data_IF_999036495228
#
_entry.id   IF_999036495228
#
_cell.length_a   1.000
_cell.length_b   1.000
_cell.length_c   1.000
_cell.angle_alpha   90.00
_cell.angle_beta   90.00
_cell.angle_gamma   90.00
#
_symmetry.space_group_name_H-M   'P 1'
#
loop_
_entity.id
_entity.type
_entity.pdbx_description
1 polymer ?
#
# COMPACT_ATOMS: atom_id res chain seq x y z
N UNK A 1 15.31 -3.18 -12.52
CA UNK A 1 15.34 -2.07 -12.01
C UNK A 1 14.27 -1.87 -11.20
N UNK A 2 14.07 -1.12 -9.95
CA UNK A 2 13.06 -0.92 -8.81
C UNK A 2 12.43 0.11 -8.80
N UNK A 3 10.77 0.00 -9.08
CA UNK A 3 9.68 0.69 -9.52
C UNK A 3 10.25 1.93 -8.83
N UNK A 4 9.74 2.92 -9.49
CA UNK A 4 9.97 4.62 -8.35
C UNK A 4 8.32 5.08 -8.46
N UNK A 5 8.39 6.39 -7.55
CA UNK A 5 7.46 7.28 -7.53
C UNK A 5 7.04 7.66 -8.73
N UNK A 6 5.95 7.94 -9.07
CA UNK A 6 5.14 8.09 -10.81
C UNK A 6 6.05 7.47 -11.66
N UNK A 7 6.33 5.91 -11.31
CA UNK A 7 6.26 5.60 -12.50
C UNK A 7 4.47 4.54 -12.62
N UNK A 8 4.76 3.97 -13.86
CA UNK A 8 3.07 3.49 -14.19
C UNK A 8 3.40 1.72 -13.22
N UNK A 9 2.53 1.43 -12.35
CA UNK A 9 2.01 0.35 -12.01
C UNK A 9 2.16 -0.95 -13.29
N UNK A 10 3.36 -1.73 -13.00
CA UNK A 10 3.27 -2.78 -13.54
C UNK A 10 1.78 -3.44 -13.61
N UNK A 11 0.69 -3.51 -14.53
CA UNK A 11 -0.41 -4.28 -15.16
C UNK A 11 -0.11 -5.74 -14.75
N UNK A 12 -0.52 -7.19 -14.86
CA UNK A 12 -1.07 -7.99 -14.53
C UNK A 12 -2.35 -8.60 -14.96
N UNK A 13 -1.97 -10.56 -14.86
CA UNK A 13 -3.19 -11.28 -14.85
C UNK A 13 -2.96 -12.18 -13.46
N UNK A 14 -3.48 -12.65 -12.69
CA UNK A 14 -3.50 -13.13 -11.67
C UNK A 14 -4.46 -13.89 -10.68
N UNK A 15 -4.13 -15.15 -10.91
CA UNK A 15 -5.43 -16.14 -9.97
C UNK A 15 -5.27 -15.49 -8.31
N UNK A 16 -6.14 -15.41 -7.77
CA UNK A 16 -6.35 -15.03 -6.36
C UNK A 16 -7.33 -15.91 -5.55
N UNK A 17 -7.45 -15.87 -4.35
CA UNK A 17 -8.44 -16.14 -3.63
C UNK A 17 -9.67 -16.03 -3.78
N UNK A 18 -10.20 -14.75 -4.60
CA UNK A 18 -11.75 -14.67 -5.34
C UNK A 18 -11.96 -14.45 -6.94
N UNK A 19 -10.82 -15.32 -7.01
CA UNK A 19 -10.64 -15.15 -8.84
C UNK A 19 -10.28 -15.08 -9.61
N UNK A 20 -10.11 -14.74 -10.84
CA UNK A 20 -8.98 -14.57 -11.83
C UNK A 20 -9.20 -12.78 -12.16
N UNK A 21 -8.24 -11.86 -11.55
CA UNK A 21 -8.01 -10.79 -11.97
C UNK A 21 -7.19 -9.69 -12.88
N UNK A 22 -7.32 -8.50 -13.72
CA UNK A 22 -6.51 -8.00 -14.02
C UNK A 22 -6.13 -7.19 -13.32
N UNK A 23 -4.79 -6.47 -13.02
CA UNK A 23 -4.99 -5.64 -12.26
C UNK A 23 -5.41 -4.36 -12.45
N UNK A 24 -4.78 -3.93 -13.78
CA UNK A 24 -5.90 -2.02 -13.69
C UNK A 24 -6.82 -2.37 -13.74
N UNK A 25 -7.98 -3.13 -14.27
CA UNK A 25 -8.99 -3.13 -14.41
C UNK A 25 -9.20 -3.29 -13.11
N UNK A 26 -8.68 -4.28 -12.37
CA UNK A 26 -9.24 -4.57 -10.58
C UNK A 26 -9.76 -3.36 -9.60
N UNK A 27 -8.43 -2.30 -9.72
CA UNK A 27 -8.16 -1.52 -9.18
C UNK A 27 -8.94 0.09 -10.04
N UNK A 28 -9.56 -0.29 -11.38
CA UNK A 28 -10.82 0.90 -11.72
C UNK A 28 -9.91 2.32 -11.78
N UNK A 29 -11.17 3.16 -11.05
CA UNK A 29 -10.54 4.95 -10.51
C UNK A 29 -10.67 4.76 -9.02
N UNK A 30 -10.26 3.48 -7.92
CA UNK A 30 -9.79 3.37 -7.20
C UNK A 30 -8.37 4.10 -6.58
N UNK A 31 -7.91 4.14 -5.58
CA UNK A 31 -6.39 3.80 -5.03
C UNK A 31 -6.48 2.14 -4.43
N UNK A 32 -5.45 1.83 -4.66
CA UNK A 32 -4.77 0.09 -4.12
C UNK A 32 -3.41 0.35 -3.52
N UNK A 33 -3.89 -0.48 -2.47
CA UNK A 33 -2.65 -0.94 -1.75
C UNK A 33 -2.20 -2.67 -2.18
N UNK A 34 -1.03 -2.64 -2.71
CA UNK A 34 0.04 -4.47 -3.48
C UNK A 34 0.50 -4.30 -2.03
N UNK A 35 0.56 -6.20 -1.43
CA UNK A 35 1.34 -5.70 -0.85
C UNK A 35 1.98 -7.06 -0.81
N UNK A 36 2.96 -7.35 -0.44
CA UNK A 36 3.62 -9.02 -0.43
C UNK A 36 4.11 -9.37 1.24
N UNK A 37 3.92 -10.99 1.22
CA UNK A 37 4.28 -11.49 2.32
C UNK A 37 5.28 -12.69 2.19
N UNK A 38 6.10 -13.05 2.97
CA UNK A 38 7.25 -14.06 2.60
C UNK A 38 6.66 -15.56 1.93
N UNK A 39 5.64 -16.16 3.23
CA UNK A 39 5.43 -17.29 3.48
C UNK A 39 4.06 -17.86 3.78
N UNK A 40 3.20 -18.26 3.27
CA UNK A 40 2.14 -18.98 3.95
C UNK A 40 2.43 -19.36 5.27
N UNK A 41 1.80 -19.81 6.19
CA UNK A 41 1.79 -20.91 7.39
C UNK A 41 3.25 -20.64 8.42
N UNK A 42 3.58 -18.69 8.31
CA UNK A 42 4.31 -18.44 8.86
C UNK A 42 3.76 -17.57 9.95
N UNK A 43 4.41 -17.13 11.33
CA UNK A 43 4.01 -16.51 12.45
C UNK A 43 3.92 -15.32 12.15
N UNK A 44 5.04 -14.21 11.46
CA UNK A 44 4.63 -12.98 11.48
C UNK A 44 3.67 -12.64 10.59
N UNK A 45 3.51 -13.33 9.07
CA UNK A 45 2.76 -13.01 7.99
C UNK A 45 1.23 -13.31 8.34
N UNK A 46 1.06 -14.58 9.48
CA UNK A 46 -0.30 -14.63 10.07
C UNK A 46 -0.87 -13.59 10.88
N UNK A 47 0.37 -12.95 11.76
CA UNK A 47 -0.25 -11.81 12.40
C UNK A 47 -0.64 -10.30 11.25
N UNK A 48 -0.01 -10.28 10.53
CA UNK A 48 0.09 -9.16 9.48
C UNK A 48 -1.56 -9.29 8.92
N UNK A 49 -1.71 -10.67 8.11
CA UNK A 49 -2.49 -10.34 6.87
C UNK A 49 -3.92 -10.61 8.92
N UNK A 50 -4.46 -10.91 9.47
CA UNK A 50 -4.99 -11.02 10.33
C UNK A 50 -5.41 -9.33 10.93
N UNK A 51 -4.45 -8.63 11.28
CA UNK A 51 -4.66 -7.06 11.50
C UNK A 51 -4.90 -6.26 10.01
N UNK A 52 -4.55 -7.08 8.16
CA UNK A 52 -5.14 -6.12 7.22
C UNK A 52 -6.45 -6.74 7.54
N UNK A 53 -7.31 -7.37 7.66
CA UNK A 53 -8.36 -7.96 7.43
C UNK A 53 -9.19 -7.17 8.79
N UNK A 54 -9.13 -7.16 9.93
CA UNK A 54 -9.37 -5.97 11.11
C UNK A 54 -9.35 -4.76 10.80
N UNK A 55 -8.45 -4.25 10.12
CA UNK A 55 -8.56 -2.77 9.28
C UNK A 55 -9.37 -2.72 8.28
N UNK A 56 -9.37 -3.64 7.45
CA UNK A 56 -9.49 -3.31 5.86
C UNK A 56 -10.80 -2.53 5.76
N UNK A 57 -11.81 -2.08 6.66
CA UNK A 57 -12.94 -1.46 6.71
C UNK A 57 -12.51 0.57 6.57
N UNK A 58 -11.07 -0.37 7.45
CA UNK A 58 -10.44 1.59 6.95
C UNK A 58 -10.11 2.26 6.00
N UNK A 59 -9.89 0.99 5.27
CA UNK A 59 -9.31 1.23 3.55
C UNK A 59 -10.55 1.29 2.69
N UNK A 60 -11.74 0.27 3.41
CA UNK A 60 -12.71 0.89 2.38
C UNK A 60 -13.26 2.08 2.39
N UNK A 61 -13.51 2.59 3.94
CA UNK A 61 -14.00 4.42 4.00
C UNK A 61 -13.04 5.23 2.93
N UNK A 62 -12.07 5.09 2.66
CA UNK A 62 -10.69 5.64 1.63
C UNK A 62 -11.16 5.51 0.44
N UNK A 63 -12.06 4.65 -0.34
CA UNK A 63 -12.11 3.96 -1.33
C UNK A 63 -10.72 3.35 -1.96
N UNK A 64 -9.97 2.08 -1.13
CA UNK A 64 -8.73 1.96 -1.03
C UNK A 64 -8.86 0.47 -1.48
N UNK A 65 -8.77 -0.29 -2.35
CA UNK A 65 -8.73 -1.74 -2.63
C UNK A 65 -6.99 -1.86 -1.58
N UNK A 66 -7.59 -3.39 -1.30
CA UNK A 66 -6.44 -4.17 -0.72
C UNK A 66 -6.11 -5.48 -1.31
N UNK A 67 -5.12 -5.95 -1.39
CA UNK A 67 -4.60 -7.38 -1.96
C UNK A 67 -2.85 -8.08 -1.78
N UNK A 68 -3.24 -9.09 -1.59
CA UNK A 68 -1.71 -9.52 -0.98
C UNK A 68 -1.07 -10.51 -2.08
N UNK A 69 -0.30 -10.54 -1.81
CA UNK A 69 0.70 -11.09 -2.45
C UNK A 69 1.71 -12.19 -1.72
N UNK A 70 1.54 -13.42 -2.35
CA UNK A 70 2.87 -14.55 -1.78
C UNK A 70 3.43 -15.56 -3.29
N UNK A 71 4.07 -16.16 -3.67
CA UNK A 71 4.68 -17.01 -4.10
C UNK A 71 4.13 -18.55 -3.71
N UNK A 72 3.40 -18.61 -2.51
CA UNK A 72 2.30 -19.47 -2.30
C UNK A 72 1.29 -19.79 -3.25
N UNK A 73 0.80 -21.40 -3.78
CA UNK A 73 -0.73 -21.27 -4.27
C UNK A 73 -1.82 -20.90 -3.62
N UNK A 74 -2.86 -20.21 -4.65
CA UNK A 74 -4.20 -19.53 -4.24
C UNK A 74 -4.89 -20.71 -2.70
N UNK A 75 -4.55 -22.15 -3.62
CA UNK A 75 -5.02 -23.14 -2.46
C UNK A 75 -4.73 -22.81 -1.31
N UNK A 76 -3.19 -22.80 -0.86
CA UNK A 76 -2.35 -22.78 0.21
C UNK A 76 -3.33 -21.69 1.37
N UNK A 77 -3.41 -20.38 0.49
CA UNK A 77 -4.00 -19.26 1.14
C UNK A 77 -5.57 -19.86 1.73
N UNK A 78 -6.23 -20.28 0.69
CA UNK A 78 -7.82 -20.58 1.51
C UNK A 78 -7.26 -21.08 2.52
N UNK A 79 -6.62 -22.37 2.63
CA UNK A 79 -6.33 -23.49 3.83
C UNK A 79 -5.97 -22.61 4.88
N UNK A 80 -4.66 -21.70 5.03
CA UNK A 80 -4.60 -20.85 5.35
C UNK A 80 -5.46 -19.62 6.24
N UNK A 81 -6.26 -19.46 5.58
CA UNK A 81 -7.31 -18.53 6.47
C UNK A 81 -7.70 -18.94 7.39
N UNK A 82 -8.23 -19.92 7.53
CA UNK A 82 -8.93 -20.89 9.08
C UNK A 82 -7.61 -20.51 9.94
N UNK A 83 -6.71 -20.73 9.89
CA UNK A 83 -5.18 -20.45 10.97
C UNK A 83 -5.73 -18.90 11.04
N UNK A 84 -5.43 -18.19 10.40
CA UNK A 84 -5.38 -17.40 10.45
C UNK A 84 -6.84 -16.28 11.48
N UNK A 85 -8.05 -16.83 10.92
CA UNK A 85 -9.20 -16.54 11.66
C UNK A 85 -9.08 -16.91 12.87
N UNK A 86 -8.69 -18.19 13.21
CA UNK A 86 -8.64 -18.93 14.69
C UNK A 86 -7.85 -17.68 15.54
N UNK A 87 -6.28 -17.70 15.10
CA UNK A 87 -5.30 -16.92 16.24
C UNK A 87 -5.57 -15.73 16.17
N UNK A 88 -6.38 -14.84 15.05
CA UNK A 88 -6.28 -12.88 14.74
C UNK A 88 -7.70 -13.28 15.06
N UNK A 89 -8.49 -13.85 15.14
CA UNK A 89 -9.86 -13.50 14.73
C UNK A 89 -10.48 -12.76 13.65
N UNK A 90 -9.73 -12.51 12.46
CA UNK A 90 -10.23 -12.07 11.39
C UNK A 90 -9.80 -13.25 10.67
N UNK A 91 -10.15 -13.79 9.54
CA UNK A 91 -10.08 -13.98 7.78
C UNK A 91 -9.73 -13.38 7.46
N UNK A 92 -8.64 -13.53 6.41
CA UNK A 92 -8.33 -12.46 5.25
C UNK A 92 -9.91 -12.30 4.38
N UNK A 93 -10.16 -11.43 4.25
CA UNK A 93 -11.61 -10.65 3.08
C UNK A 93 -11.13 -9.49 2.36
N UNK A 94 -9.85 -9.74 1.81
CA UNK A 94 -9.90 -9.03 0.61
C UNK A 94 -8.85 -9.92 -0.39
N UNK A 95 -8.46 -10.09 -1.63
CA UNK A 95 -8.25 -10.94 -2.23
C UNK A 95 -6.77 -11.02 -2.39
N UNK A 96 -5.81 -12.30 -2.38
CA UNK A 96 -4.48 -12.70 -2.15
C UNK A 96 -4.05 -13.78 -3.40
N UNK A 97 -2.98 -12.67 -4.00
CA UNK A 97 -2.43 -13.32 -5.27
C UNK A 97 -1.33 -14.87 -5.03
N UNK A 98 -1.33 -15.81 -5.75
CA UNK A 98 -0.57 -16.91 -5.56
C UNK A 98 0.62 -16.21 -6.89
N UNK A 99 1.62 -16.30 -6.61
CA UNK A 99 2.61 -15.56 -7.73
C UNK A 99 3.45 -17.01 -8.14
N UNK A 100 2.91 -18.30 -8.39
CA UNK A 100 3.87 -19.30 -8.24
C UNK A 100 5.10 -19.10 -9.49
N UNK A 101 5.08 -18.78 -10.49
CA UNK A 101 5.75 -18.44 -11.29
C UNK A 101 6.63 -17.28 -11.23
N UNK A 102 7.05 -16.65 -10.29
CA UNK A 102 7.51 -15.16 -9.53
C UNK A 102 7.05 -14.08 -10.70
N UNK A 103 5.84 -14.26 -12.04
CA UNK A 103 6.80 -13.03 -12.54
C UNK A 103 6.16 -11.99 -11.93
N UNK A 104 4.88 -11.38 -11.34
CA UNK A 104 4.65 -10.52 -10.28
C UNK A 104 5.91 -9.98 -9.85
N UNK A 105 6.11 -10.73 -9.18
CA UNK A 105 7.19 -10.55 -7.33
C UNK A 105 8.36 -10.12 -8.16
N UNK A 106 8.69 -10.58 -9.13
CA UNK A 106 10.25 -10.19 -10.29
C UNK A 106 9.67 -8.80 -10.99
N UNK A 107 8.68 -8.88 -11.56
CA UNK A 107 8.28 -7.39 -12.41
C UNK A 107 7.81 -6.08 -11.09
N UNK A 108 7.62 -6.26 -9.73
CA UNK A 108 7.47 -5.76 -8.53
C UNK A 108 8.86 -5.27 -7.99
N UNK A 109 9.53 -6.07 -8.10
CA UNK A 109 10.89 -5.96 -7.64
C UNK A 109 10.92 -6.27 -5.85
N UNK A 110 9.87 -7.53 -5.79
CA UNK A 110 9.80 -8.29 -3.95
C UNK A 110 10.43 -8.92 -3.73
N UNK A 111 11.13 -9.79 -4.60
CA UNK A 111 12.46 -10.37 -4.36
C UNK A 111 13.69 -9.86 -3.91
N UNK A 112 14.27 -10.47 -2.19
CA UNK A 112 15.50 -10.50 -1.95
C UNK A 112 16.48 -10.41 -3.30
N UNK A 113 17.83 -9.33 -3.05
CA UNK A 113 18.86 -9.89 -3.71
C UNK A 113 19.59 -10.77 -4.34
N UNK A 114 19.62 -11.90 -3.25
CA UNK A 114 19.96 -13.19 -3.49
C UNK A 114 18.81 -14.30 -3.91
N UNK A 115 17.68 -13.93 -4.52
CA UNK A 115 16.95 -14.77 -5.18
C UNK A 115 17.24 -15.16 -6.39
N UNK A 116 16.86 -16.56 -6.56
CA UNK A 116 17.97 -16.80 -7.74
C UNK A 116 16.20 -16.95 -9.07
N UNK A 117 15.56 -16.12 -8.82
CA UNK A 117 14.17 -16.16 -9.80
C UNK A 117 14.16 -17.11 -10.89
N UNK A 118 14.85 -18.23 -10.94
CA UNK A 118 14.23 -19.70 -11.33
C UNK A 118 13.31 -20.41 -10.68
N UNK A 119 12.12 -20.16 -11.75
CA UNK A 119 10.58 -20.91 -11.05
C UNK A 119 10.84 -22.50 -11.24
N UNK A 120 11.46 -22.73 -11.85
CA UNK A 120 11.90 -24.17 -11.93
C UNK A 120 12.75 -25.07 -11.08
N UNK A 121 13.51 -24.49 -10.31
CA UNK A 121 14.15 -25.47 -9.04
C UNK A 121 13.66 -24.93 -7.73
N UNK A 122 12.65 -23.78 -7.26
CA UNK A 122 12.55 -23.64 -6.05
C UNK A 122 11.72 -24.68 -5.30
N UNK A 123 12.10 -24.13 -4.13
CA UNK A 123 10.80 -24.84 -3.47
C UNK A 123 10.87 -23.47 -2.81
N UNK A 124 9.13 -24.01 -1.94
CA UNK A 124 8.60 -22.22 -1.37
C UNK A 124 9.27 -21.16 -0.25
N UNK A 125 10.90 -22.14 -0.02
CA UNK A 125 11.52 -21.48 1.22
C UNK A 125 12.45 -20.54 0.39
N UNK A 126 12.99 -20.93 -0.97
CA UNK A 126 14.28 -20.22 -1.77
C UNK A 126 13.91 -19.50 -2.48
N UNK A 127 12.89 -18.61 -2.77
CA UNK A 127 12.24 -17.33 -3.43
C UNK A 127 10.90 -16.74 -3.18
N UNK A 128 11.35 -16.44 -1.43
CA UNK A 128 10.10 -15.80 -1.22
C UNK A 128 10.04 -14.53 -0.96
N UNK A 129 9.13 -13.70 -0.98
CA UNK A 129 8.82 -12.11 -1.17
C UNK A 129 9.70 -11.45 0.12
N UNK A 130 9.98 -10.44 -0.12
CA UNK A 130 9.76 -9.28 0.96
C UNK A 130 9.11 -8.53 1.63
N UNK A 131 8.74 -7.89 2.82
CA UNK A 131 7.61 -7.92 2.72
C UNK A 131 7.22 -6.30 2.42
N UNK A 132 6.74 -5.76 0.86
CA UNK A 132 6.73 -4.88 0.11
C UNK A 132 5.09 -3.95 0.63
N UNK A 133 5.06 -2.78 0.40
CA UNK A 133 3.47 -2.39 0.28
C UNK A 133 3.83 -1.30 -0.66
N UNK A 134 3.04 -1.76 -1.55
CA UNK A 134 2.87 -0.30 -2.90
C UNK A 134 1.22 0.25 -2.69
N UNK A 135 1.38 1.29 -2.74
CA UNK A 135 0.22 2.64 -3.10
C UNK A 135 0.47 2.79 -4.38
N UNK A 136 -0.77 2.64 -5.34
CA UNK A 136 -0.98 2.98 -6.22
C UNK A 136 -2.33 3.85 -6.50
N UNK A 137 -1.98 5.11 -7.15
CA UNK A 137 -3.43 5.74 -7.19
C UNK A 137 -3.92 5.57 -8.72
N UNK A 138 -5.52 6.14 -7.95
CA UNK A 138 -6.43 5.98 -9.44
C UNK A 138 -6.02 6.01 -10.87
N UNK A 139 -4.76 7.05 -11.10
CA UNK A 139 -4.18 7.03 -12.03
C UNK A 139 -2.78 5.89 -12.68
N UNK A 140 -2.97 5.09 -11.74
CA UNK A 140 -2.06 3.49 -12.34
C UNK A 140 -0.63 3.75 -11.91
N UNK A 141 -0.29 5.23 -11.28
CA UNK A 141 1.14 5.28 -10.78
C UNK A 141 1.70 5.20 -9.02
N UNK A 142 2.57 4.40 -8.86
CA UNK A 142 3.12 4.15 -7.65
C UNK A 142 3.29 5.65 -6.74
N UNK A 143 2.33 5.32 -5.56
CA UNK A 143 2.49 6.79 -4.97
C UNK A 143 3.14 6.51 -3.40
N UNK A 144 3.79 5.41 -3.45
CA UNK A 144 4.65 5.29 -1.96
C UNK A 144 4.70 3.66 -2.47
N UNK A 145 6.41 3.10 -1.84
CA UNK A 145 6.76 2.41 -1.73
C UNK A 145 7.56 2.30 0.27
N UNK A 146 7.41 0.84 0.24
CA UNK A 146 8.14 0.27 2.03
C UNK A 146 8.23 -0.92 1.23
N UNK A 147 9.68 -1.02 2.05
CA UNK A 147 10.33 -2.20 2.12
C UNK A 147 10.80 -2.82 3.64
N UNK A 148 9.75 -3.99 3.91
CA UNK A 148 10.52 -4.14 5.42
C UNK A 148 11.30 -5.77 4.78
N UNK A 149 12.47 -6.07 5.84
CA UNK A 149 12.90 -7.26 5.91
C UNK A 149 11.82 -8.61 6.38
N UNK A 150 11.64 -9.69 6.12
CA UNK A 150 11.32 -10.84 6.24
C UNK A 150 11.44 -11.14 7.73
N UNK A 151 12.01 -10.54 8.78
CA UNK A 151 12.05 -10.70 10.04
C UNK A 151 11.15 -9.61 10.99
N UNK A 152 10.68 -8.89 9.83
CA UNK A 152 9.96 -7.12 11.11
C UNK A 152 8.44 -7.27 10.23
N UNK A 153 7.61 -7.33 10.99
CA UNK A 153 6.04 -6.83 10.74
C UNK A 153 5.99 -5.36 10.88
N UNK A 154 5.42 -5.22 9.75
CA UNK A 154 4.77 -3.72 8.98
C UNK A 154 3.79 -2.52 9.98
N UNK A 155 4.17 -1.45 9.83
CA UNK A 155 3.40 -0.88 10.90
C UNK A 155 1.71 -0.33 9.32
N UNK A 156 0.95 -0.93 9.75
CA UNK A 156 -0.17 -0.46 8.63
C UNK A 156 -0.99 0.51 9.12
N UNK A 157 -1.21 1.04 10.52
CA UNK A 157 -1.71 2.71 10.41
C UNK A 157 -0.88 3.57 9.89
N UNK A 158 0.58 3.14 9.90
CA UNK A 158 1.62 3.97 9.28
C UNK A 158 0.77 4.07 7.70
N UNK A 159 0.61 2.95 6.92
CA UNK A 159 0.06 3.37 5.41
C UNK A 159 -0.79 3.66 5.27
N UNK A 160 -1.93 3.26 6.14
CA UNK A 160 -3.48 4.14 6.54
C UNK A 160 -3.15 5.79 6.61
N UNK A 161 -2.37 6.32 7.65
CA UNK A 161 -1.90 7.88 7.64
C UNK A 161 -1.23 8.30 6.34
N UNK A 162 -0.34 7.41 5.84
CA UNK A 162 -0.09 8.20 4.22
C UNK A 162 -0.95 8.16 3.35
N UNK A 163 -2.09 7.06 3.36
CA UNK A 163 -3.16 7.21 2.30
C UNK A 163 -3.66 8.59 2.31
N UNK A 164 -3.98 8.97 3.79
CA UNK A 164 -4.25 10.27 4.66
C UNK A 164 -4.18 11.60 3.65
N UNK A 165 -2.56 11.32 3.79
CA UNK A 165 -1.76 12.25 3.35
C UNK A 165 -2.04 12.12 1.83
N UNK A 166 -1.72 11.15 1.60
CA UNK A 166 -1.59 11.44 -0.14
C UNK A 166 -2.66 11.37 -0.90
N UNK A 167 -4.19 11.18 -0.37
CA UNK A 167 -5.87 12.05 -0.61
C UNK A 167 -5.52 13.16 -0.64
N UNK A 168 -5.40 13.64 0.21
CA UNK A 168 -5.70 15.28 0.93
C UNK A 168 -4.96 16.20 -0.13
N UNK A 169 -3.83 15.43 -0.37
CA UNK A 169 -2.33 16.22 -1.51
C UNK A 169 -2.91 16.39 -2.49
N UNK A 170 -3.25 14.92 -2.95
CA UNK A 170 -3.80 15.43 -4.57
C UNK A 170 -5.23 16.00 -4.70
N UNK A 171 -5.64 16.14 -4.15
CA UNK A 171 -7.48 17.18 -4.06
C UNK A 171 -6.87 18.74 -3.73
N UNK A 172 -5.97 19.10 -2.60
CA UNK A 172 -5.36 20.22 -2.29
C UNK A 172 -4.05 20.49 -2.83
N UNK A 173 -3.67 21.87 -3.04
CA UNK A 173 -2.27 22.18 -2.61
C UNK A 173 -1.81 22.52 -1.54
N UNK A 174 -1.63 21.52 -0.93
CA UNK A 174 -0.81 21.51 0.36
C UNK A 174 0.02 20.17 0.48
N UNK A 175 1.34 20.48 1.39
CA UNK A 175 1.56 19.34 2.21
C UNK A 175 1.61 18.59 2.97
N UNK A 176 1.68 17.85 4.26
CA UNK A 176 1.55 17.29 4.99
C UNK A 176 2.75 17.29 5.89
N UNK A 177 2.91 18.00 6.91
CA UNK A 177 4.35 17.91 8.16
C UNK A 177 4.93 16.89 8.49
N UNK A 178 5.90 16.59 9.46
CA UNK A 178 6.36 15.42 9.71
C UNK A 178 5.35 14.68 10.64
N UNK A 179 5.36 13.36 10.47
CA UNK A 179 4.23 12.83 11.71
C UNK A 179 2.55 13.32 11.69
N UNK A 180 2.57 13.92 10.67
CA UNK A 180 1.04 14.51 10.31
C UNK A 180 -0.38 13.39 10.28
N UNK A 181 -0.96 13.50 11.16
CA UNK A 181 -2.43 12.91 11.33
C UNK A 181 -3.47 13.53 10.85
N UNK A 182 -4.46 12.91 10.32
CA UNK A 182 -6.10 13.73 9.98
C UNK A 182 -6.50 14.29 10.62
N UNK A 183 -6.60 15.37 10.25
CA UNK A 183 -7.00 16.33 11.41
C UNK A 183 -6.43 17.63 11.45
N UNK A 184 -4.69 17.58 11.16
CA UNK A 184 -4.08 18.28 12.29
C UNK A 184 -3.63 19.37 11.06
N UNK A 185 -2.95 20.44 11.73
CA UNK A 185 -2.71 21.41 10.57
C UNK A 185 -2.16 20.94 8.92
N UNK A 186 -1.66 21.99 8.01
CA UNK A 186 -0.84 21.18 6.79
C UNK A 186 -0.33 22.59 6.37
N UNK A 187 0.84 22.20 5.53
CA UNK A 187 1.01 23.31 4.86
C UNK A 187 1.19 24.02 3.11
N UNK A 188 1.03 25.09 3.62
CA UNK A 188 0.59 25.64 1.69
C UNK A 188 2.00 25.05 0.93
N UNK A 189 1.85 24.71 -0.01
CA UNK A 189 2.54 23.97 -0.77
C UNK A 189 3.53 25.42 -1.41
N UNK A 190 4.64 24.87 -1.65
CA UNK A 190 5.56 26.32 -2.07
C UNK A 190 5.11 26.88 -3.62
N UNK A 191 4.59 26.05 -4.17
CA UNK A 191 4.26 26.22 -5.78
C UNK A 191 3.09 27.05 -5.35
N UNK A 192 2.28 27.16 -4.43
CA UNK A 192 1.15 28.18 -4.51
C UNK A 192 1.46 30.02 -4.05
N UNK A 193 1.45 31.04 -4.95
CA UNK A 193 1.68 32.29 -4.82
C UNK A 193 1.02 32.92 -3.42
N UNK A 194 1.33 33.58 -3.02
CA UNK A 194 0.43 34.40 -1.69
C UNK A 194 -0.59 34.99 -2.32
N UNK A 195 -0.80 35.22 -3.37
CA UNK A 195 -2.13 35.84 -4.05
C UNK A 195 -2.83 35.04 -4.00
N UNK A 196 -2.67 33.92 -4.71
CA UNK A 196 -3.69 32.40 -4.34
C UNK A 196 -3.45 31.76 -3.22
N UNK A 197 -3.02 31.92 -1.80
CA UNK A 197 -2.95 31.43 -0.75
C UNK A 197 -4.29 32.58 -0.14
N UNK A 198 -4.02 33.82 -0.28
CA UNK A 198 -5.28 34.64 0.28
C UNK A 198 -6.66 34.53 -0.92
N UNK A 199 -6.17 34.30 -1.60
CA UNK A 199 -7.80 33.78 -1.97
C UNK A 199 -8.40 31.89 -1.55
N UNK A 200 -7.32 31.05 -1.54
CA UNK A 200 -7.83 30.05 -1.20
C UNK A 200 -8.24 30.08 0.96
N UNK A 201 -7.61 30.45 1.36
CA UNK A 201 -7.42 31.25 2.77
C UNK A 201 -7.87 32.50 3.21
N UNK A 202 -9.11 33.02 2.81
CA UNK A 202 -9.12 34.47 3.24
C UNK A 202 -9.04 34.80 4.89
N UNK A 203 -9.01 33.83 5.61
CA UNK A 203 -9.26 34.16 6.93
C UNK A 203 -6.98 34.01 7.78
N UNK A 204 -6.41 33.81 6.29
CA UNK A 204 -4.61 33.98 6.64
C UNK A 204 -4.36 32.67 6.53
N UNK A 205 -2.89 32.92 6.97
CA UNK A 205 -2.26 31.52 7.49
C UNK A 205 -1.33 31.96 8.97
N UNK A 206 -0.70 31.10 9.70
CA UNK A 206 0.72 31.60 10.35
C UNK A 206 2.15 31.33 9.15
N UNK A 207 3.04 31.87 9.67
CA UNK A 207 4.14 31.86 8.95
C UNK A 207 5.41 32.22 10.18
N UNK A 208 5.58 30.67 10.68
CA UNK A 208 7.01 30.93 11.07
C UNK A 208 8.24 31.73 10.40
N UNK A 209 8.00 31.10 9.17
CA UNK A 209 8.97 31.66 8.38
C UNK A 209 8.42 32.03 6.86
N UNK A 210 8.46 33.20 6.08
CA UNK A 210 7.83 33.11 4.60
C UNK A 210 7.87 31.89 3.90
N UNK A 211 8.20 30.80 4.07
CA UNK A 211 8.58 29.34 3.35
C UNK A 211 7.56 28.68 4.08
N UNK A 212 7.42 28.78 5.61
CA UNK A 212 6.87 27.93 5.91
C UNK A 212 5.02 28.35 6.71
N UNK A 213 4.10 28.35 5.58
CA UNK A 213 2.88 28.97 5.69
C UNK A 213 2.22 27.48 6.38
N UNK A 214 1.49 27.79 7.55
CA UNK A 214 0.63 26.89 8.29
C UNK A 214 -0.80 26.97 7.82
N UNK A 215 -1.89 25.89 7.77
CA UNK A 215 -2.98 26.45 7.78
C UNK A 215 -4.00 24.91 8.57
N UNK A 216 -4.77 25.13 8.99
CA UNK A 216 -6.20 24.31 8.93
C UNK A 216 -5.82 22.78 7.62
N UNK A 217 -6.23 22.25 8.30
CA UNK A 217 -6.44 21.16 6.96
C UNK A 217 -7.52 21.58 6.33
N UNK A 218 -7.69 21.56 5.15
CA UNK A 218 -8.86 21.59 4.33
C UNK A 218 -9.83 20.77 4.86
N UNK A 219 -11.19 20.97 4.19
CA UNK A 219 -12.06 20.04 4.19
C UNK A 219 -12.35 18.97 3.07
N UNK A 220 -12.30 17.60 3.54
CA UNK A 220 -12.47 16.77 2.40
C UNK A 220 -13.86 17.04 1.32
#
# INVERSE_FOLDING_TARGET
>A
MSLQINDVAPDFEAETTEGRIRFHDWIGDSWAVLFSHPKDFTPVCTTELGYMARIKSEFDKRGVKIIGLSVDPVDNHAKWALDIEETQGFAPNYPMIGDTDLQISKAWGMLPAAANGDASKRTASDNQTVRNVFVVGPDKKIKLVLVYPMTTGRNFDEVLRVIDSLQLTAKHKVATPVNWKHGEDVIIAGSVSDEDAKRTYPKGWKAPKPYLRIVPQPRS
#
